data_IF_954637681176
#
_entry.id   IF_954637681176
#
_cell.length_a   1.000
_cell.length_b   1.000
_cell.length_c   1.000
_cell.angle_alpha   90.00
_cell.angle_beta   90.00
_cell.angle_gamma   90.00
#
_symmetry.space_group_name_H-M   'P 1'
#
loop_
_entity.id
_entity.type
_entity.pdbx_description
1 polymer ?
#
# COMPACT_ATOMS: atom_id res chain seq x y z
N UNK A 1 2.16 17.97 -26.66
CA UNK A 1 1.23 19.36 -26.71
C UNK A 1 0.49 20.14 -25.75
N UNK A 2 -0.53 19.54 -24.85
CA UNK A 2 -0.84 19.93 -23.51
C UNK A 2 -0.60 21.40 -22.83
N UNK A 3 1.00 21.00 -22.51
CA UNK A 3 1.98 21.72 -21.52
C UNK A 3 2.58 22.39 -22.49
N UNK A 4 2.71 23.13 -23.94
CA UNK A 4 2.67 24.34 -24.47
C UNK A 4 1.67 25.00 -25.01
N UNK A 5 0.21 24.39 -25.22
CA UNK A 5 -1.20 25.17 -24.95
C UNK A 5 -0.85 25.84 -23.92
N UNK A 6 -0.94 24.83 -22.20
CA UNK A 6 -1.34 25.81 -21.01
C UNK A 6 -0.07 26.53 -20.80
N UNK A 7 0.69 26.50 -21.30
CA UNK A 7 1.93 27.69 -21.27
C UNK A 7 1.63 29.40 -21.92
N UNK A 8 1.67 28.39 -22.62
CA UNK A 8 1.40 29.80 -24.09
C UNK A 8 -0.02 30.49 -23.08
N UNK A 9 -1.62 29.92 -22.85
CA UNK A 9 -2.38 30.40 -22.12
C UNK A 9 -2.47 31.13 -20.78
N UNK A 10 -1.15 30.60 -20.03
CA UNK A 10 -1.00 31.21 -18.66
C UNK A 10 -0.27 32.45 -18.51
N UNK A 11 -0.28 33.02 -19.99
CA UNK A 11 0.29 34.40 -20.62
C UNK A 11 0.74 35.02 -19.19
N UNK A 12 1.73 34.67 -18.60
CA UNK A 12 2.91 34.96 -17.59
C UNK A 12 1.92 35.47 -15.43
N UNK A 13 0.70 34.84 -15.99
CA UNK A 13 0.08 34.93 -14.88
C UNK A 13 0.46 34.22 -13.55
N UNK A 14 1.70 33.55 -13.42
CA UNK A 14 2.82 32.56 -12.72
C UNK A 14 1.74 31.53 -12.34
N UNK A 15 2.75 30.32 -11.19
CA UNK A 15 1.87 29.64 -10.83
C UNK A 15 0.71 29.62 -9.57
N UNK A 16 0.59 30.70 -9.53
CA UNK A 16 -0.69 31.00 -8.52
C UNK A 16 -1.97 31.03 -9.12
N UNK A 17 -1.81 32.21 -9.88
CA UNK A 17 -3.05 32.71 -10.87
C UNK A 17 -3.53 31.99 -11.95
N UNK A 18 -2.23 31.77 -12.62
CA UNK A 18 -1.74 31.10 -14.03
C UNK A 18 -2.58 29.68 -13.62
N UNK A 19 -2.93 29.24 -14.62
CA UNK A 19 -3.00 27.19 -15.28
C UNK A 19 -2.13 26.80 -14.59
N UNK A 20 -1.92 25.03 -14.37
CA UNK A 20 -1.29 23.88 -13.85
C UNK A 20 -1.27 22.86 -14.52
N UNK A 21 -0.56 21.81 -14.57
CA UNK A 21 -0.76 20.69 -15.26
C UNK A 21 -0.43 19.74 -14.01
N UNK A 22 -1.24 18.16 -14.01
CA UNK A 22 -1.02 17.73 -12.79
C UNK A 22 -0.62 16.34 -13.90
N UNK A 23 0.04 15.61 -13.32
CA UNK A 23 0.82 14.35 -13.94
C UNK A 23 0.53 13.12 -13.63
N UNK A 24 0.21 11.51 -13.45
CA UNK A 24 0.44 10.40 -12.75
C UNK A 24 1.53 9.82 -13.43
N UNK A 25 2.94 9.27 -12.92
CA UNK A 25 3.71 9.17 -12.53
C UNK A 25 3.55 7.47 -13.58
N UNK A 26 2.52 6.96 -13.23
CA UNK A 26 2.13 5.39 -14.00
C UNK A 26 1.90 5.40 -15.41
N UNK A 27 1.79 7.18 -15.79
CA UNK A 27 1.58 7.18 -17.06
C UNK A 27 2.18 7.68 -17.80
N UNK A 28 3.52 7.42 -17.34
CA UNK A 28 5.32 8.01 -17.29
C UNK A 28 5.91 6.70 -17.96
N UNK A 29 5.78 5.77 -16.95
CA UNK A 29 6.77 4.49 -17.08
C UNK A 29 5.95 3.19 -16.68
N UNK A 30 5.82 2.13 -17.44
CA UNK A 30 5.08 0.63 -17.42
C UNK A 30 5.70 0.03 -16.09
N UNK A 31 6.77 0.25 -16.21
CA UNK A 31 7.61 -0.25 -14.68
C UNK A 31 7.48 0.75 -13.87
N UNK A 32 6.63 1.32 -13.55
CA UNK A 32 6.46 2.26 -12.15
C UNK A 32 5.99 1.77 -10.81
N UNK A 33 7.16 0.83 -10.04
CA UNK A 33 6.78 0.00 -9.23
C UNK A 33 8.14 -0.23 -8.37
N UNK A 34 7.75 -0.37 -6.75
CA UNK A 34 9.13 -0.52 -5.63
C UNK A 34 10.58 -1.17 -6.72
N UNK A 35 9.74 -2.76 -6.88
CA UNK A 35 10.65 -3.71 -6.98
C UNK A 35 11.78 -3.26 -8.35
N UNK A 36 11.55 -1.97 -9.06
CA UNK A 36 11.86 -1.54 -10.70
C UNK A 36 12.81 -0.11 -10.39
N UNK A 37 13.07 0.05 -8.95
CA UNK A 37 13.54 1.35 -8.63
C UNK A 37 14.54 1.98 -9.67
N UNK A 38 15.26 0.79 -9.92
CA UNK A 38 16.78 2.00 -10.86
C UNK A 38 16.40 1.77 -12.13
N UNK A 39 15.44 1.19 -12.77
CA UNK A 39 14.74 1.67 -13.91
C UNK A 39 14.26 2.98 -13.80
N UNK A 40 13.27 3.21 -12.45
CA UNK A 40 12.31 4.41 -12.79
C UNK A 40 13.25 5.61 -12.67
N UNK A 41 14.27 5.66 -11.78
CA UNK A 41 15.40 6.03 -11.75
C UNK A 41 15.91 6.70 -12.59
N UNK A 42 15.89 5.82 -13.90
CA UNK A 42 16.95 5.92 -14.65
C UNK A 42 15.88 6.31 -16.30
N UNK A 43 14.90 5.86 -16.39
CA UNK A 43 14.09 6.00 -17.11
C UNK A 43 12.64 7.03 -17.05
N UNK A 44 11.81 6.49 -16.06
CA UNK A 44 11.13 7.77 -15.67
C UNK A 44 11.84 9.31 -15.37
N UNK A 45 12.62 9.21 -14.69
CA UNK A 45 13.12 10.57 -14.01
C UNK A 45 13.46 11.30 -14.61
N UNK A 46 14.20 11.29 -15.77
CA UNK A 46 14.83 12.22 -17.14
C UNK A 46 13.23 12.86 -18.08
N UNK A 47 12.00 12.09 -17.95
CA UNK A 47 10.93 12.37 -18.76
C UNK A 47 10.58 13.70 -17.44
N UNK A 48 10.10 13.30 -16.21
CA UNK A 48 9.71 14.19 -15.10
C UNK A 48 10.55 14.88 -15.18
N UNK A 49 12.00 15.27 -15.42
CA UNK A 49 12.58 16.19 -15.06
C UNK A 49 12.23 17.36 -16.25
N UNK A 50 12.56 16.91 -17.82
CA UNK A 50 12.05 17.77 -18.66
C UNK A 50 10.95 18.25 -19.05
N UNK A 51 10.05 17.63 -18.12
CA UNK A 51 8.28 17.94 -17.90
C UNK A 51 8.39 19.12 -16.79
N UNK A 52 9.51 19.19 -15.73
CA UNK A 52 9.35 20.20 -15.27
C UNK A 52 10.18 22.00 -15.44
N UNK A 53 11.45 21.39 -15.76
CA UNK A 53 12.03 22.07 -17.05
C UNK A 53 10.86 23.15 -18.22
N UNK A 54 10.30 22.21 -19.06
CA UNK A 54 9.22 23.09 -19.44
C UNK A 54 7.78 23.43 -18.79
N UNK A 55 7.54 23.21 -17.83
CA UNK A 55 7.21 24.18 -16.82
C UNK A 55 7.46 25.19 -15.86
N UNK A 56 8.58 25.11 -15.87
CA UNK A 56 9.45 26.21 -15.27
C UNK A 56 9.61 27.69 -16.10
N UNK A 57 10.01 26.83 -17.78
CA UNK A 57 10.54 27.97 -18.65
C UNK A 57 8.85 28.78 -18.98
N UNK A 58 7.80 28.59 -18.73
CA UNK A 58 6.38 28.95 -18.47
C UNK A 58 5.70 29.32 -17.23
N UNK A 59 6.84 29.00 -16.77
CA UNK A 59 5.21 29.61 -14.95
C UNK A 59 4.83 29.30 -14.41
N UNK A 60 4.49 28.24 -15.03
CA UNK A 60 3.47 27.33 -14.74
C UNK A 60 3.54 25.83 -13.34
N UNK A 61 2.22 25.64 -12.66
CA UNK A 61 2.68 24.64 -11.74
C UNK A 61 2.46 23.38 -12.48
N UNK A 62 3.09 22.47 -11.90
CA UNK A 62 3.51 20.70 -12.18
C UNK A 62 3.43 20.23 -11.05
N UNK A 63 1.94 19.56 -11.16
CA UNK A 63 1.54 19.13 -9.96
C UNK A 63 1.43 16.94 -10.00
N UNK A 64 2.48 16.27 -9.04
CA UNK A 64 2.90 15.02 -9.03
C UNK A 64 1.43 14.29 -8.49
N UNK A 65 0.54 13.58 -9.30
CA UNK A 65 -0.91 13.37 -8.66
C UNK A 65 -0.17 11.85 -7.50
N UNK A 66 -0.81 11.48 -6.24
CA UNK A 66 -0.82 10.51 -5.53
C UNK A 66 -1.84 9.88 -6.29
N UNK A 67 -1.01 8.01 -6.52
CA UNK A 67 -1.59 7.03 -6.72
C UNK A 67 -1.76 5.52 -5.67
N UNK A 68 -1.32 4.88 -5.70
CA UNK A 68 -1.79 3.88 -4.79
C UNK A 68 -0.42 3.79 -4.06
N UNK A 69 -0.60 3.03 -2.58
CA UNK A 69 -0.02 3.73 -1.41
C UNK A 69 1.31 2.65 -1.33
N UNK A 70 1.54 1.78 -2.34
CA UNK A 70 2.95 1.27 -2.89
C UNK A 70 3.78 2.42 -3.36
N UNK A 71 3.49 3.38 -3.70
CA UNK A 71 4.16 4.00 -4.57
C UNK A 71 4.17 5.31 -3.80
N UNK A 72 3.78 5.95 -2.37
CA UNK A 72 4.25 7.37 -2.34
C UNK A 72 5.63 7.03 -1.69
N UNK A 73 6.34 6.07 -1.40
CA UNK A 73 7.43 6.32 -0.92
C UNK A 73 8.34 6.67 -2.36
N UNK A 74 8.81 5.53 -3.18
CA UNK A 74 8.93 5.67 -4.12
C UNK A 74 8.62 6.88 -5.62
N UNK A 75 7.86 7.71 -4.92
CA UNK A 75 7.18 8.89 -5.33
C UNK A 75 7.98 10.20 -4.66
N UNK A 76 8.28 10.51 -3.68
CA UNK A 76 9.27 10.75 -2.94
C UNK A 76 10.53 10.52 -3.49
N UNK A 77 11.25 9.60 -3.50
CA UNK A 77 12.69 9.89 -4.44
C UNK A 77 12.51 11.13 -5.11
N UNK A 78 11.56 10.34 -5.96
CA UNK A 78 11.55 11.32 -7.28
C UNK A 78 11.39 12.79 -7.00
N UNK A 79 10.51 13.16 -6.11
CA UNK A 79 10.06 14.51 -5.88
C UNK A 79 11.65 15.38 -5.04
N UNK A 80 12.10 14.15 -3.96
CA UNK A 80 13.36 14.90 -3.91
C UNK A 80 15.10 15.38 -4.65
N UNK A 81 14.97 14.06 -5.77
CA UNK A 81 15.49 14.26 -6.84
C UNK A 81 15.43 15.28 -7.40
N UNK A 82 14.57 15.79 -7.55
CA UNK A 82 13.59 17.02 -8.87
C UNK A 82 13.84 18.43 -7.45
N UNK A 83 13.74 18.39 -7.05
CA UNK A 83 14.22 19.47 -5.60
C UNK A 83 15.41 20.00 -5.62
N UNK A 84 16.10 18.83 -5.92
CA UNK A 84 17.93 19.66 -6.19
C UNK A 84 18.77 19.75 -7.21
N UNK A 85 17.81 19.42 -8.48
CA UNK A 85 18.02 19.53 -9.78
C UNK A 85 18.81 21.44 -9.96
N UNK A 86 20.21 21.67 -10.03
CA UNK A 86 20.27 23.09 -10.29
C UNK A 86 19.59 23.68 -11.31
N UNK A 87 18.89 23.41 -12.53
CA UNK A 87 18.44 23.62 -13.60
C UNK A 87 16.87 24.01 -13.00
N UNK A 88 16.12 23.31 -12.15
CA UNK A 88 15.00 23.80 -11.58
C UNK A 88 15.23 24.95 -10.11
N UNK A 89 16.25 25.35 -10.07
CA UNK A 89 16.55 26.63 -8.34
C UNK A 89 15.95 27.70 -8.80
N UNK A 90 14.89 28.45 -7.84
CA UNK A 90 13.97 29.47 -7.98
C UNK A 90 12.47 28.97 -8.42
N UNK A 91 12.22 27.71 -8.59
CA UNK A 91 10.90 27.17 -9.35
C UNK A 91 10.13 27.30 -8.42
N UNK A 92 8.96 28.00 -7.71
CA UNK A 92 7.81 27.50 -7.22
C UNK A 92 7.04 26.96 -7.63
N UNK A 93 6.87 26.27 -8.62
CA UNK A 93 5.51 25.39 -9.32
C UNK A 93 5.77 23.54 -9.17
N UNK A 94 7.24 23.14 -8.46
CA UNK A 94 6.99 21.90 -8.41
C UNK A 94 5.96 21.59 -7.25
N UNK A 95 4.92 20.76 -7.62
CA UNK A 95 4.02 20.12 -7.12
C UNK A 95 3.44 18.77 -6.84
N UNK A 96 3.00 18.32 -5.66
CA UNK A 96 3.23 16.69 -4.81
C UNK A 96 1.92 16.73 -4.55
N UNK A 97 1.19 15.69 -4.41
CA UNK A 97 -0.26 15.48 -4.05
C UNK A 97 0.07 15.14 -2.41
N UNK A 98 -0.68 14.71 -1.64
CA UNK A 98 -0.80 13.74 -0.44
C UNK A 98 -2.12 13.33 0.13
N UNK A 99 -2.62 12.16 0.63
CA UNK A 99 -3.58 11.85 0.61
C UNK A 99 -3.89 11.63 1.95
N UNK A 100 -4.51 12.32 2.56
CA UNK A 100 -4.77 11.96 4.51
C UNK A 100 -5.63 11.09 4.44
N UNK A 101 -6.31 10.01 3.75
CA UNK A 101 -6.88 8.59 4.04
C UNK A 101 -5.27 7.66 4.80
N UNK A 102 -4.01 7.95 4.34
CA UNK A 102 -3.25 7.29 4.65
C UNK A 102 -2.59 7.28 5.87
N UNK A 103 -2.41 6.36 6.76
CA UNK A 103 -1.29 6.61 7.86
C UNK A 103 -0.50 7.22 8.05
N UNK A 104 0.01 7.19 6.91
CA UNK A 104 1.82 7.91 6.84
C UNK A 104 1.49 9.71 5.52
N UNK A 105 0.23 10.22 6.04
CA UNK A 105 0.34 11.50 5.67
C UNK A 105 0.98 12.48 6.29
N UNK A 106 0.56 12.43 7.97
CA UNK A 106 1.28 13.41 8.76
C UNK A 106 2.65 13.46 8.45
N UNK A 107 3.54 12.39 8.68
CA UNK A 107 4.94 11.77 8.43
C UNK A 107 5.61 12.59 6.71
N UNK A 108 4.63 12.34 5.81
CA UNK A 108 5.08 12.35 4.47
C UNK A 108 4.83 14.12 4.19
N UNK A 109 3.89 14.71 5.30
CA UNK A 109 3.90 16.51 5.17
C UNK A 109 4.96 16.63 5.98
N UNK A 110 5.67 16.25 6.97
CA UNK A 110 6.55 16.60 7.80
C UNK A 110 7.66 16.24 6.55
N UNK A 111 8.14 15.31 6.46
CA UNK A 111 9.32 14.98 5.21
C UNK A 111 9.12 16.18 4.16
N UNK A 112 7.80 16.31 3.52
CA UNK A 112 7.93 17.49 2.21
C UNK A 112 8.14 18.98 2.72
N UNK A 113 7.87 19.70 3.90
CA UNK A 113 8.05 20.18 4.72
C UNK A 113 9.51 20.73 4.96
N UNK A 114 9.96 19.71 5.01
CA UNK A 114 12.07 19.65 5.61
C UNK A 114 12.14 19.73 4.14
N UNK A 115 11.88 18.53 3.29
CA UNK A 115 12.66 18.90 1.28
C UNK A 115 12.19 20.46 1.00
N UNK A 116 11.41 21.10 1.45
CA UNK A 116 11.32 22.10 0.75
C UNK A 116 12.03 23.11 1.71
N UNK A 117 12.17 23.49 2.90
CA UNK A 117 13.31 24.14 3.40
C UNK A 117 14.45 23.62 2.93
N UNK A 118 14.89 22.87 2.90
CA UNK A 118 16.71 22.32 2.49
C UNK A 118 16.99 22.65 0.78
N UNK A 119 15.89 22.20 0.17
CA UNK A 119 15.83 22.78 -1.20
C UNK A 119 15.71 24.12 -1.71
N UNK A 120 15.33 24.86 -0.76
CA UNK A 120 15.05 26.51 -1.06
C UNK A 120 14.01 26.44 -1.56
N UNK A 121 12.91 25.17 -2.24
CA UNK A 121 12.05 25.82 -3.09
C UNK A 121 10.59 26.13 -2.48
N UNK A 122 9.69 26.79 -2.32
CA UNK A 122 8.32 27.13 -1.67
C UNK A 122 7.50 25.42 -2.61
N UNK A 123 7.18 24.56 -1.72
CA UNK A 123 6.43 23.52 -2.53
C UNK A 123 5.18 23.33 -2.96
N UNK A 124 4.36 23.16 -3.91
CA UNK A 124 2.93 23.37 -3.84
C UNK A 124 2.31 22.14 -3.36
N UNK A 125 1.86 22.03 -2.11
CA UNK A 125 1.44 20.52 -2.00
C UNK A 125 -0.11 20.55 -1.57
N UNK A 126 -0.79 19.76 -2.60
CA UNK A 126 -2.31 19.44 -2.68
C UNK A 126 -2.78 18.31 -1.62
N UNK A 127 -3.15 19.12 -0.64
CA UNK A 127 -4.16 17.77 0.14
C UNK A 127 -5.37 17.07 -0.01
N UNK A 128 -5.31 15.54 -0.20
CA UNK A 128 -6.52 15.07 -0.73
C UNK A 128 -7.07 14.38 0.46
N UNK A 129 -7.97 13.87 0.20
CA UNK A 129 -8.19 12.41 1.49
C UNK A 129 -8.00 11.26 0.45
N UNK A 130 -8.02 10.73 -0.91
CA UNK A 130 -7.92 9.53 -1.63
C UNK A 130 -8.41 9.17 -1.93
N UNK A 131 -7.63 8.71 -3.18
CA UNK A 131 -9.49 8.02 -4.49
C UNK A 131 -8.93 6.22 -4.72
N UNK A 132 -8.36 5.72 -3.99
CA UNK A 132 -8.30 4.42 -4.07
C UNK A 132 -8.58 3.35 -2.58
N UNK A 133 -9.42 3.76 -2.19
CA UNK A 133 -9.35 3.62 -0.92
C UNK A 133 -10.00 1.45 -0.55
N UNK A 134 -10.93 1.37 -1.35
CA UNK A 134 -11.54 0.10 -1.24
C UNK A 134 -10.69 -0.45 -1.96
N UNK A 135 -9.77 -0.34 -3.16
CA UNK A 135 -8.61 -1.21 -3.16
C UNK A 135 -7.39 -1.52 -2.67
N UNK A 136 -7.16 -0.37 -1.90
CA UNK A 136 -6.17 -0.49 -0.42
C UNK A 136 -6.38 -1.64 0.21
N UNK A 137 -7.87 -1.72 0.68
CA UNK A 137 -8.39 -2.75 1.49
C UNK A 137 -8.37 -3.73 0.97
N UNK A 138 -9.22 -4.15 -0.20
CA UNK A 138 -8.89 -5.57 -0.76
C UNK A 138 -7.07 -6.33 -1.20
N UNK A 139 -6.48 -4.80 -1.33
CA UNK A 139 -4.53 -5.26 -1.59
C UNK A 139 -3.99 -5.96 -0.26
N UNK A 140 -4.43 -5.23 0.69
CA UNK A 140 -3.71 -5.57 2.19
C UNK A 140 -4.50 -6.92 2.59
N UNK A 141 -5.75 -7.01 2.56
CA UNK A 141 -6.61 -8.32 2.53
C UNK A 141 -5.78 -9.51 1.95
N UNK A 142 -5.61 -9.52 0.18
CA UNK A 142 -5.02 -10.64 -0.70
C UNK A 142 -3.23 -10.75 -0.28
N UNK A 143 -2.56 -9.68 0.17
CA UNK A 143 -1.27 -9.72 0.50
C UNK A 143 -1.29 -10.33 2.04
N UNK A 144 -2.01 -10.53 2.70
CA UNK A 144 -2.38 -11.22 4.19
C UNK A 144 -1.10 -10.14 4.92
N UNK A 145 -1.15 -8.85 4.78
CA UNK A 145 -0.63 -7.50 5.52
C UNK A 145 -0.33 -7.78 6.69
N UNK A 146 -0.04 -6.87 7.68
CA UNK A 146 -0.20 -6.67 8.99
C UNK A 146 -1.65 -5.89 9.57
N UNK A 147 -1.99 -4.76 8.11
CA UNK A 147 -2.71 -4.26 8.60
C UNK A 147 -3.19 -3.15 7.24
N UNK A 148 -3.96 -2.25 7.37
CA UNK A 148 -3.92 -1.08 5.96
C UNK A 148 -3.29 -0.12 6.19
N UNK A 149 -2.79 0.30 4.88
CA UNK A 149 -2.38 1.55 4.45
C UNK A 149 -2.79 2.69 5.02
N UNK A 150 -4.59 2.64 4.77
CA UNK A 150 -5.22 3.33 4.54
C UNK A 150 -6.41 3.77 6.43
N UNK A 151 -6.89 4.36 6.78
CA UNK A 151 -7.86 4.52 7.83
C UNK A 151 -9.01 3.74 7.28
N UNK A 152 -9.18 2.77 8.27
CA UNK A 152 -10.92 2.17 7.93
C UNK A 152 -12.41 2.92 7.96
N UNK A 153 -12.02 3.89 8.87
CA UNK A 153 -13.60 5.20 9.49
C UNK A 153 -13.12 5.95 8.30
N UNK A 154 -14.53 6.34 7.48
CA UNK A 154 -14.21 8.05 6.82
C UNK A 154 -13.85 9.14 7.69
N UNK A 155 -14.34 9.09 9.16
CA UNK A 155 -13.99 9.98 10.16
C UNK A 155 -12.45 10.15 10.86
N UNK A 156 -12.10 9.22 10.45
CA UNK A 156 -10.37 9.31 11.17
C UNK A 156 -9.78 9.74 9.84
N UNK A 157 -10.24 9.80 8.15
CA UNK A 157 -9.70 10.52 7.56
C UNK A 157 -9.95 12.18 7.33
N UNK A 158 -11.58 12.37 7.90
CA UNK A 158 -11.75 13.39 8.11
C UNK A 158 -10.35 14.23 8.96
N UNK A 159 -10.54 13.60 10.28
CA UNK A 159 -9.72 14.36 11.39
C UNK A 159 -8.02 13.90 10.64
N UNK A 160 -7.55 13.08 9.80
CA UNK A 160 -6.07 13.37 9.92
C UNK A 160 -6.53 14.54 8.30
N UNK A 161 -7.19 14.76 7.71
CA UNK A 161 -7.22 16.02 6.68
C UNK A 161 -7.24 16.93 7.37
N UNK A 162 -7.68 17.47 8.78
CA UNK A 162 -7.73 18.16 9.54
C UNK A 162 -6.28 18.60 10.09
N UNK A 163 -6.03 18.08 10.41
CA UNK A 163 -3.99 17.95 11.09
C UNK A 163 -3.36 17.88 10.68
N UNK A 164 -3.50 17.24 9.22
CA UNK A 164 -2.69 17.73 8.30
C UNK A 164 -2.50 19.06 7.90
N UNK A 165 -3.83 19.55 7.60
CA UNK A 165 -4.05 20.85 6.90
C UNK A 165 -3.41 21.94 8.12
N UNK A 166 -3.47 21.48 9.15
CA UNK A 166 -3.07 22.30 10.42
C UNK A 166 -1.44 22.65 9.93
N UNK A 167 -1.00 21.65 9.69
CA UNK A 167 0.23 21.25 9.66
C UNK A 167 1.21 21.94 8.75
N UNK A 168 0.45 21.79 7.46
CA UNK A 168 0.43 22.70 6.23
C UNK A 168 0.38 23.85 6.25
N UNK A 169 -0.56 24.65 7.09
CA UNK A 169 -0.89 26.63 7.14
C UNK A 169 0.50 26.67 8.43
N UNK A 170 0.63 25.46 8.95
CA UNK A 170 2.02 26.35 9.71
C UNK A 170 3.34 26.61 9.50
N UNK A 171 3.51 26.23 8.32
CA UNK A 171 4.65 26.05 7.31
C UNK A 171 4.98 27.23 5.99
N UNK A 172 4.39 28.23 6.10
CA UNK A 172 3.76 28.68 4.83
C UNK A 172 5.04 29.28 3.84
N UNK A 173 6.37 29.26 4.44
CA UNK A 173 7.67 29.45 4.48
C UNK A 173 7.95 28.82 3.16
N UNK A 174 7.94 26.93 3.06
CA UNK A 174 8.13 26.20 3.04
C UNK A 174 7.48 25.13 1.46
N UNK A 175 5.82 25.60 1.91
CA UNK A 175 4.92 25.24 1.53
C UNK A 175 3.69 26.45 0.94
N UNK A 176 3.10 26.18 -0.18
CA UNK A 176 2.04 26.58 -0.59
C UNK A 176 1.13 25.63 -0.66
N UNK A 177 0.10 25.30 0.27
CA UNK A 177 -1.25 24.75 0.87
C UNK A 177 -1.71 24.98 -0.07
N UNK A 178 -2.91 23.78 -0.86
CA UNK A 178 -3.81 23.34 -2.00
C UNK A 178 -4.96 22.51 -1.16
N UNK A 179 -5.65 23.07 -0.81
CA UNK A 179 -7.09 21.91 0.09
C UNK A 179 -8.15 21.76 -0.94
N UNK A 180 -7.66 20.38 -1.62
CA UNK A 180 -8.80 19.56 -2.54
C UNK A 180 -10.01 18.47 -1.74
N UNK A 181 -10.87 19.56 -1.73
CA UNK A 181 -12.11 19.26 -0.96
C UNK A 181 -13.49 19.60 -1.33
N UNK A 182 -14.04 18.54 -1.64
CA UNK A 182 -16.00 19.16 -2.09
C UNK A 182 -17.31 19.26 -0.01
N UNK A 183 -15.90 18.81 0.70
CA UNK A 183 -16.77 18.35 1.81
C UNK A 183 -17.16 19.84 2.55
N UNK A 184 -18.11 20.37 2.69
CA UNK A 184 -18.18 21.88 3.37
C UNK A 184 -17.78 22.14 4.44
N UNK A 185 -17.65 20.74 5.55
CA UNK A 185 -17.48 21.13 6.67
C UNK A 185 -16.11 20.91 7.06
N UNK A 186 -15.58 20.20 5.92
CA UNK A 186 -13.35 20.71 6.20
C UNK A 186 -13.20 22.02 5.41
N UNK A 187 -14.18 22.37 4.38
CA UNK A 187 -13.82 23.61 4.15
C UNK A 187 -13.68 24.80 5.16
N UNK A 188 -14.93 24.86 5.97
CA UNK A 188 -15.40 25.70 6.90
C UNK A 188 -14.02 25.56 7.83
N UNK A 189 -14.27 24.72 8.27
CA UNK A 189 -12.67 24.17 9.16
C UNK A 189 -11.31 24.92 9.20
N UNK A 190 -11.15 24.70 7.68
CA UNK A 190 -9.75 25.25 6.97
C UNK A 190 -9.73 26.27 7.09
N UNK A 191 -11.17 27.10 6.68
CA UNK A 191 -11.01 28.62 6.97
C UNK A 191 -11.00 29.44 7.56
N UNK A 192 -11.67 28.68 8.67
CA UNK A 192 -11.67 29.19 10.04
C UNK A 192 -10.46 28.90 10.81
N UNK A 193 -9.77 28.16 10.61
CA UNK A 193 -8.19 27.30 10.96
C UNK A 193 -6.84 28.19 10.86
N UNK A 194 -7.26 29.31 9.26
CA UNK A 194 -6.21 29.26 8.28
C UNK A 194 -6.48 31.30 9.15
N UNK A 195 -7.06 31.40 9.65
CA UNK A 195 -7.20 32.87 10.23
C UNK A 195 -7.71 33.60 9.16
N UNK A 196 -8.95 33.87 8.81
CA UNK A 196 -9.60 34.50 7.82
C UNK A 196 -9.50 35.92 7.32
N UNK A 197 -9.58 36.45 8.93
CA UNK A 197 -8.65 38.25 9.13
C UNK A 197 -7.24 38.23 8.78
N UNK A 198 -6.18 37.46 8.58
CA UNK A 198 -5.01 37.66 8.71
C UNK A 198 -4.65 36.76 7.12
N UNK A 199 -5.54 36.59 6.25
CA UNK A 199 -5.05 35.95 4.67
C UNK A 199 -4.32 37.00 3.76
N UNK A 200 -3.52 36.29 2.96
CA UNK A 200 -3.04 37.48 2.05
C UNK A 200 -3.32 36.48 0.69
N UNK A 201 -3.13 37.10 -0.37
CA UNK A 201 -3.30 36.27 -1.81
C UNK A 201 -1.74 35.32 -1.76
N UNK A 202 -1.65 34.36 -2.17
CA UNK A 202 -0.30 33.21 -2.02
C UNK A 202 -0.61 32.62 -0.93
N UNK A 203 -0.69 32.49 0.41
CA UNK A 203 -0.67 31.92 1.38
C UNK A 203 -1.10 30.42 0.89
N UNK A 204 -2.49 30.05 0.67
CA UNK A 204 -2.74 28.61 0.58
C UNK A 204 -4.15 29.23 -1.00
N UNK A 205 -4.57 28.08 -1.73
CA UNK A 205 -6.09 27.81 -2.42
C UNK A 205 -6.54 26.34 -1.76
N UNK A 206 -8.03 26.56 -2.21
CA UNK A 206 -8.61 25.49 -2.04
C UNK A 206 -8.73 24.68 -3.80
N UNK A 207 -9.22 23.56 -4.02
CA UNK A 207 -9.36 22.93 -5.40
C UNK A 207 -10.59 22.12 -5.06
N UNK A 208 -11.13 22.13 -6.15
CA UNK A 208 -12.26 21.19 -6.70
C UNK A 208 -12.03 20.49 -7.51
N UNK A 209 -12.96 20.19 -8.26
CA UNK A 209 -13.22 18.68 -9.70
C UNK A 209 -13.72 19.76 -10.39
N UNK A 210 -13.93 19.42 -11.81
CA UNK A 210 -14.71 20.18 -12.53
C UNK A 210 -15.91 19.29 -13.03
N UNK A 211 -16.82 20.04 -13.10
CA UNK A 211 -18.38 19.74 -13.07
C UNK A 211 -18.89 18.52 -11.39
N UNK A 212 -18.71 19.56 -10.53
CA UNK A 212 -19.11 19.09 -9.12
C UNK A 212 -19.03 19.85 -8.47
N UNK A 213 -17.68 20.37 -8.40
CA UNK A 213 -16.95 21.37 -7.31
C UNK A 213 -17.51 22.80 -6.84
N UNK A 214 -17.78 23.45 -8.46
CA UNK A 214 -18.48 24.78 -8.75
C UNK A 214 -19.48 25.21 -7.79
N UNK A 215 -20.21 24.55 -7.75
CA UNK A 215 -21.86 25.05 -6.60
C UNK A 215 -21.47 25.97 -5.42
N UNK A 216 -20.29 24.70 -4.50
CA UNK A 216 -19.87 24.65 -3.73
C UNK A 216 -18.94 26.04 -3.67
N UNK A 217 -18.10 26.52 -4.51
CA UNK A 217 -16.93 27.47 -4.54
C UNK A 217 -16.86 28.59 -5.15
N UNK A 218 -18.30 28.54 -5.96
CA UNK A 218 -18.82 29.80 -6.26
C UNK A 218 -19.26 30.48 -4.80
N UNK A 219 -19.42 30.02 -4.03
CA UNK A 219 -19.76 31.24 -2.41
C UNK A 219 -18.54 31.01 -1.97
N UNK A 220 -17.41 30.83 -2.21
CA UNK A 220 -15.96 31.01 -1.36
C UNK A 220 -15.09 31.92 -2.21
N UNK A 221 -15.00 31.88 -3.56
CA UNK A 221 -14.23 32.57 -4.78
C UNK A 221 -14.50 34.24 -4.35
N UNK A 222 -15.79 34.49 -4.47
CA UNK A 222 -16.12 36.04 -4.50
C UNK A 222 -15.80 36.72 -3.06
N UNK A 223 -16.10 38.15 -3.27
CA UNK A 223 -15.27 38.15 -2.40
C UNK A 223 -16.51 38.56 -1.35
N UNK A 224 -16.15 39.29 0.18
CA UNK A 224 -17.39 39.40 1.27
C UNK A 224 -17.94 40.03 0.98
N UNK A 225 -17.84 41.15 -0.01
CA UNK A 225 -18.83 42.13 -0.32
C UNK A 225 -19.83 41.55 -1.29
N UNK A 226 -19.58 40.69 -2.23
CA UNK A 226 -20.34 39.87 -2.53
C UNK A 226 -21.01 38.50 -2.03
N UNK A 227 -20.59 38.32 -1.18
CA UNK A 227 -21.26 37.48 -0.10
C UNK A 227 -20.18 35.77 -0.06
N UNK A 228 -19.45 35.92 -0.71
CA UNK A 228 -17.92 35.20 -0.67
C UNK A 228 -17.28 34.97 0.41
N UNK A 229 -15.82 34.25 0.23
CA UNK A 229 -15.06 34.17 1.54
C UNK A 229 -13.86 34.89 1.06
N UNK A 230 -13.95 34.94 -0.41
CA UNK A 230 -12.56 35.95 -0.64
C UNK A 230 -11.53 34.48 -0.70
N UNK A 231 -11.64 33.53 -1.13
CA UNK A 231 -10.35 32.34 -1.01
C UNK A 231 -10.52 31.84 -2.29
N UNK A 232 -8.91 31.90 -3.27
CA UNK A 232 -9.37 31.44 -4.45
C UNK A 232 -9.40 29.71 -4.71
N UNK A 233 -9.90 29.32 -5.45
CA UNK A 233 -10.08 27.75 -5.92
C UNK A 233 -9.81 27.47 -7.54
N UNK A 234 -8.89 26.50 -7.14
CA UNK A 234 -8.17 25.78 -8.56
C UNK A 234 -9.08 24.80 -9.07
N UNK A 235 -9.65 24.45 -10.33
CA UNK A 235 -10.37 23.52 -10.58
C UNK A 235 -9.51 22.47 -11.67
N UNK A 236 -9.88 21.31 -11.32
CA UNK A 236 -8.76 20.38 -11.48
C UNK A 236 -10.09 19.89 -13.07
N UNK A 237 -9.46 19.80 -14.00
CA UNK A 237 -10.18 19.84 -15.20
C UNK A 237 -9.44 18.33 -16.22
N UNK A 238 -10.03 17.28 -16.13
CA UNK A 238 -9.93 16.44 -17.13
C UNK A 238 -10.00 17.00 -17.98
N UNK A 239 -8.62 16.48 -19.30
CA UNK A 239 -8.72 16.56 -20.31
C UNK A 239 -8.32 15.32 -21.33
N UNK A 240 -9.07 14.80 -22.17
CA UNK A 240 -8.94 13.75 -22.28
C UNK A 240 -9.96 13.04 -23.73
N UNK A 241 -9.71 12.20 -24.58
CA UNK A 241 -10.67 11.88 -25.50
C UNK A 241 -11.96 10.62 -24.66
N UNK A 242 -12.89 10.58 -25.25
CA UNK A 242 -14.44 10.00 -24.96
C UNK A 242 -13.22 8.66 -23.83
N UNK A 243 -12.74 7.68 -24.46
CA UNK A 243 -12.13 6.61 -24.29
C UNK A 243 -11.39 6.40 -23.08
N UNK A 244 -10.83 7.64 -23.15
CA UNK A 244 -9.57 7.97 -22.26
C UNK A 244 -10.06 8.22 -20.70
N UNK A 245 -11.47 8.95 -20.85
CA UNK A 245 -12.24 9.44 -19.99
C UNK A 245 -13.01 8.34 -19.19
N UNK A 246 -13.60 7.16 -19.59
CA UNK A 246 -14.17 6.34 -19.91
C UNK A 246 -13.18 5.76 -18.90
N UNK A 247 -11.81 5.32 -18.90
CA UNK A 247 -11.65 4.42 -18.09
C UNK A 247 -11.39 5.21 -17.00
N UNK A 248 -11.71 6.43 -16.76
CA UNK A 248 -11.27 7.16 -15.31
C UNK A 248 -12.97 8.15 -14.33
N UNK A 249 -13.70 7.43 -15.08
CA UNK A 249 -15.34 7.87 -15.09
C UNK A 249 -15.46 6.81 -13.91
N UNK A 250 -14.82 5.80 -14.08
CA UNK A 250 -15.61 4.43 -12.79
C UNK A 250 -15.38 5.09 -11.38
N UNK A 251 -13.99 5.37 -11.10
CA UNK A 251 -13.24 5.69 -10.37
C UNK A 251 -13.79 6.87 -9.63
N UNK A 252 -14.39 7.79 -10.60
CA UNK A 252 -14.89 9.14 -10.37
C UNK A 252 -16.10 9.51 -9.97
N UNK A 253 -16.59 8.39 -10.05
CA UNK A 253 -18.04 8.30 -9.79
C UNK A 253 -17.93 7.44 -8.20
N UNK A 254 -17.45 6.75 -8.16
CA UNK A 254 -17.21 6.13 -6.54
C UNK A 254 -16.75 6.94 -6.16
N UNK A 255 -15.53 7.92 -5.77
CA UNK A 255 -15.07 8.88 -5.13
C UNK A 255 -16.19 10.14 -4.51
N UNK A 256 -17.61 10.15 -5.63
CA UNK A 256 -18.71 10.93 -4.98
C UNK A 256 -19.90 10.45 -4.58
N UNK A 257 -20.19 9.01 -5.28
CA UNK A 257 -21.40 8.19 -5.42
C UNK A 257 -21.40 7.43 -3.92
N UNK A 258 -20.39 7.04 -3.32
CA UNK A 258 -20.71 6.46 -1.94
C UNK A 258 -21.27 7.02 -1.07
N UNK A 259 -22.19 6.32 0.11
CA UNK A 259 -23.42 6.60 0.76
C UNK A 259 -22.22 7.73 1.51
N UNK A 260 -20.77 7.37 2.26
CA UNK A 260 -20.18 7.82 2.78
C UNK A 260 -19.51 9.26 2.10
N UNK A 261 -19.90 9.80 1.14
CA UNK A 261 -19.73 10.88 0.21
C UNK A 261 -20.56 11.98 1.12
N UNK A 262 -19.69 13.51 0.64
CA UNK A 262 -20.37 15.00 1.37
C UNK A 262 -21.18 14.97 -0.05
N UNK A 263 -21.20 14.80 -1.26
CA UNK A 263 -21.64 15.33 -2.49
C UNK A 263 -23.10 13.88 -2.55
N UNK A 264 -22.99 13.16 -2.08
CA UNK A 264 -24.02 12.27 -2.33
C UNK A 264 -24.96 12.52 -0.99
N UNK A 265 -24.61 12.48 0.06
CA UNK A 265 -25.28 13.14 1.45
C UNK A 265 -25.71 14.62 1.45
N UNK A 266 -25.53 15.65 0.68
CA UNK A 266 -26.40 16.98 0.46
C UNK A 266 -27.18 16.26 -0.79
N UNK A 267 -27.15 15.80 -1.73
CA UNK A 267 -28.70 15.71 -2.97
C UNK A 267 -29.34 14.57 -1.95
N UNK A 268 -29.40 13.98 -0.84
CA UNK A 268 -30.61 13.19 -0.24
C UNK A 268 -31.50 14.65 0.67
N UNK A 269 -32.54 14.76 0.19
CA UNK A 269 -33.80 15.57 0.88
C UNK A 269 -33.92 15.34 2.03
N UNK A 270 -33.57 14.27 2.56
CA UNK A 270 -33.87 13.44 4.04
C UNK A 270 -33.17 13.92 5.30
N UNK A 271 -32.07 13.98 4.33
CA UNK A 271 -30.81 13.98 5.82
C UNK A 271 -30.93 15.43 6.01
N UNK A 272 -30.87 15.73 7.54
CA UNK A 272 -30.45 17.07 8.58
C UNK A 272 -29.20 17.61 8.10
N UNK A 273 -29.23 18.91 8.15
CA UNK A 273 -28.13 20.02 7.81
C UNK A 273 -27.25 19.82 8.65
N UNK A 274 -27.53 19.83 9.67
CA UNK A 274 -27.06 19.92 11.21
C UNK A 274 -26.14 18.18 10.92
N UNK A 275 -26.52 16.92 10.40
CA UNK A 275 -25.47 15.99 10.28
C UNK A 275 -24.41 16.14 9.24
N UNK A 276 -24.44 17.42 8.05
CA UNK A 276 -23.63 17.74 7.57
C UNK A 276 -22.22 18.58 7.73
N UNK A 277 -22.65 19.22 8.67
CA UNK A 277 -21.49 19.91 9.54
C UNK A 277 -20.94 19.24 10.83
N UNK A 278 -21.44 18.30 11.36
CA UNK A 278 -20.45 17.65 12.33
C UNK A 278 -19.74 17.62 12.45
N UNK A 279 -18.84 17.91 13.49
CA UNK A 279 -17.06 17.82 13.47
C UNK A 279 -16.43 16.44 14.03
N UNK A 280 -15.87 15.88 12.76
CA UNK A 280 -15.74 14.57 12.74
C UNK A 280 -14.54 14.13 13.69
N UNK A 281 -14.10 15.30 14.75
CA UNK A 281 -13.24 15.09 15.88
C UNK A 281 -14.17 14.47 16.98
N UNK A 282 -15.22 15.43 17.13
CA UNK A 282 -16.33 14.76 18.02
C UNK A 282 -17.19 13.44 17.78
N UNK A 283 -17.02 13.54 16.22
CA UNK A 283 -17.60 11.79 16.05
C UNK A 283 -16.63 10.68 16.27
N UNK A 284 -15.46 10.57 16.11
CA UNK A 284 -14.25 9.94 16.83
C UNK A 284 -13.90 10.11 18.73
N UNK A 285 -14.64 11.07 18.96
CA UNK A 285 -14.46 10.91 20.83
C UNK A 285 -15.79 10.15 20.61
N UNK A 286 -17.13 10.25 20.43
CA UNK A 286 -17.74 9.63 20.89
C UNK A 286 -18.02 7.76 20.55
N UNK A 287 -17.13 7.72 19.55
CA UNK A 287 -16.90 6.28 18.73
C UNK A 287 -15.93 5.40 20.16
N UNK A 288 -14.87 6.63 20.74
CA UNK A 288 -14.09 5.86 21.77
C UNK A 288 -14.74 6.05 22.94
N UNK A 289 -15.48 6.68 23.20
CA UNK A 289 -16.64 6.45 24.40
C UNK A 289 -17.43 5.26 24.50
N UNK A 290 -18.17 5.36 23.01
CA UNK A 290 -18.66 3.64 22.97
C UNK A 290 -17.84 2.12 22.49
N UNK A 291 -16.28 2.36 22.44
CA UNK A 291 -15.85 1.29 22.52
C UNK A 291 -14.68 0.98 22.57
N UNK A 292 -14.54 1.99 24.17
CA UNK A 292 -13.60 1.82 25.08
C UNK A 292 -12.28 2.47 24.67
N UNK A 293 -11.83 2.59 23.50
CA UNK A 293 -10.67 3.09 22.95
C UNK A 293 -10.66 4.05 21.61
N UNK A 294 -10.12 4.87 21.64
CA UNK A 294 -9.71 5.96 20.20
C UNK A 294 -9.01 5.21 19.29
N UNK A 295 -9.66 5.26 17.83
CA UNK A 295 -8.81 4.75 16.85
C UNK A 295 -9.13 3.46 16.55
N UNK A 296 -10.34 2.49 16.96
CA UNK A 296 -10.60 1.27 17.10
C UNK A 296 -10.75 0.81 15.10
N UNK A 297 -10.79 -0.34 14.59
CA UNK A 297 -10.79 -0.52 12.89
C UNK A 297 -12.37 -0.35 12.87
N UNK A 298 -12.43 -0.54 11.68
CA UNK A 298 -14.11 0.03 10.92
C UNK A 298 -14.90 -1.69 11.58
N UNK A 299 -15.77 -2.08 12.52
CA UNK A 299 -16.25 -3.50 13.12
C UNK A 299 -16.40 -3.93 11.31
N UNK A 300 -16.90 -3.82 10.95
CA UNK A 300 -17.17 -4.54 9.05
C UNK A 300 -16.51 -5.07 8.78
N UNK A 301 -15.21 -4.08 8.48
CA UNK A 301 -13.73 -4.55 8.02
C UNK A 301 -12.92 -5.89 8.38
N UNK A 302 -12.57 -7.03 8.24
CA UNK A 302 -11.91 -7.74 9.17
C UNK A 302 -10.22 -7.46 8.46
N UNK A 303 -9.29 -7.30 9.53
CA UNK A 303 -7.65 -7.38 9.42
C UNK A 303 -7.59 -8.38 8.22
N UNK A 304 -6.48 -8.15 7.35
CA UNK A 304 -6.02 -9.66 6.58
C UNK A 304 -5.97 -10.81 7.65
N UNK A 305 -5.09 -10.93 8.55
CA UNK A 305 -5.08 -12.45 9.09
C UNK A 305 -6.19 -12.99 9.77
N UNK A 306 -7.53 -11.58 9.83
CA UNK A 306 -8.94 -12.41 10.55
C UNK A 306 -9.60 -12.57 9.61
N UNK A 307 -9.43 -12.61 8.14
CA UNK A 307 -10.31 -12.96 7.04
C UNK A 307 -11.40 -13.70 6.61
N UNK A 308 -11.12 -15.03 7.44
CA UNK A 308 -11.56 -16.27 7.43
C UNK A 308 -12.31 -16.38 9.16
N UNK A 309 -12.50 -15.30 9.74
CA UNK A 309 -13.36 -14.98 11.02
C UNK A 309 -12.93 -16.31 12.12
N UNK A 310 -13.31 -17.36 12.45
CA UNK A 310 -13.00 -18.32 13.43
C UNK A 310 -12.62 -19.51 12.62
N UNK A 311 -13.00 -19.22 11.28
CA UNK A 311 -13.13 -20.93 11.13
C UNK A 311 -11.32 -21.22 10.64
N UNK A 312 -10.37 -20.01 10.36
CA UNK A 312 -8.73 -20.11 10.52
C UNK A 312 -8.12 -18.84 10.88
N UNK A 313 -6.74 -18.73 11.08
CA UNK A 313 -5.85 -17.50 10.49
C UNK A 313 -5.35 -17.40 9.09
N UNK A 314 -5.66 -16.38 8.85
CA UNK A 314 -4.90 -16.26 7.19
C UNK A 314 -3.28 -16.07 7.44
N UNK A 315 -2.80 -16.90 6.23
CA UNK A 315 -1.21 -16.46 6.20
C UNK A 315 -0.99 -14.90 6.34
N UNK A 316 0.44 -15.05 6.85
CA UNK A 316 0.82 -13.84 6.79
C UNK A 316 1.91 -13.48 5.26
N UNK A 317 1.83 -12.53 4.90
CA UNK A 317 2.49 -11.76 3.25
C UNK A 317 3.61 -10.37 4.11
N UNK A 318 4.39 -10.11 2.79
CA UNK A 318 5.42 -9.47 2.96
C UNK A 318 5.07 -8.21 2.79
N UNK A 319 5.18 -6.82 3.07
CA UNK A 319 4.98 -5.57 2.15
C UNK A 319 6.45 -5.55 0.95
N UNK A 320 6.40 -6.04 0.40
CA UNK A 320 7.70 -5.76 -0.54
C UNK A 320 7.59 -4.19 -1.05
N UNK A 321 6.95 -3.05 -1.27
CA UNK A 321 6.87 -2.16 -1.01
C UNK A 321 7.74 -1.40 -0.07
N UNK A 322 7.74 -1.27 0.83
CA UNK A 322 8.40 -1.10 2.34
C UNK A 322 9.69 -1.59 2.90
N UNK A 323 11.22 -0.39 2.90
CA UNK A 323 11.86 -0.56 3.31
C UNK A 323 12.49 -1.10 3.97
N UNK A 324 11.55 -1.03 5.33
CA UNK A 324 11.63 -2.08 6.14
C UNK A 324 12.02 -3.09 6.29
N UNK A 325 11.00 -3.67 5.38
CA UNK A 325 10.75 -5.07 4.99
C UNK A 325 11.61 -6.18 4.43
N UNK A 326 12.40 -4.61 3.12
CA UNK A 326 13.20 -5.36 2.03
C UNK A 326 14.30 -5.29 2.96
N UNK A 327 14.10 -4.62 3.76
CA UNK A 327 16.12 -4.23 5.22
C UNK A 327 15.82 -5.32 5.41
N UNK A 328 15.02 -6.10 6.57
CA UNK A 328 14.87 -7.14 6.95
C UNK A 328 15.06 -8.36 6.31
N UNK A 329 14.28 -8.67 5.18
CA UNK A 329 14.73 -9.38 4.11
C UNK A 329 16.14 -9.38 3.43
N UNK A 330 16.71 -8.34 3.22
CA UNK A 330 18.45 -8.64 3.00
C UNK A 330 19.37 -8.79 3.75
N UNK A 331 18.48 -8.97 5.00
CA UNK A 331 19.22 -9.12 6.17
C UNK A 331 19.40 -10.78 6.27
N UNK A 332 18.06 -11.32 6.42
CA UNK A 332 17.76 -12.76 5.80
C UNK A 332 18.39 -13.34 4.63
N UNK A 333 18.81 -12.80 3.45
CA UNK A 333 19.73 -12.98 2.70
C UNK A 333 20.88 -13.28 2.85
N UNK A 334 21.52 -11.86 3.85
CA UNK A 334 22.92 -12.73 4.14
C UNK A 334 23.46 -13.60 4.87
N UNK A 335 21.91 -13.59 5.92
CA UNK A 335 22.07 -14.88 7.18
C UNK A 335 21.88 -16.03 6.26
N UNK A 336 21.29 -16.35 5.47
CA UNK A 336 21.02 -17.75 5.03
C UNK A 336 21.48 -18.01 3.08
N UNK A 337 21.42 -16.83 2.52
CA UNK A 337 21.84 -17.32 1.18
C UNK A 337 23.20 -17.43 1.04
N UNK A 338 24.23 -17.77 1.86
CA UNK A 338 25.49 -18.62 1.72
C UNK A 338 25.16 -20.22 2.69
N UNK A 339 23.72 -20.91 2.99
CA UNK A 339 23.63 -21.60 3.58
C UNK A 339 23.41 -22.72 2.71
N UNK A 340 24.31 -24.03 3.07
CA UNK A 340 24.44 -24.71 1.88
C UNK A 340 23.24 -25.53 2.92
N UNK A 341 22.33 -26.08 1.92
CA UNK A 341 21.12 -26.64 2.79
C UNK A 341 21.37 -28.39 2.12
N UNK A 342 20.75 -28.79 2.93
CA UNK A 342 20.91 -30.73 2.92
C UNK A 342 19.42 -31.23 2.96
N UNK A 343 19.19 -32.39 1.80
CA UNK A 343 18.30 -33.33 1.86
C UNK A 343 18.45 -34.70 1.69
N UNK A 344 17.76 -35.43 2.67
CA UNK A 344 18.42 -36.94 2.50
C UNK A 344 16.88 -37.52 3.09
N UNK A 345 17.14 -38.76 3.13
CA UNK A 345 15.91 -39.84 3.09
C UNK A 345 15.77 -39.88 4.81
N UNK A 346 14.62 -39.52 5.59
CA UNK A 346 14.18 -39.71 6.38
C UNK A 346 13.06 -40.48 6.99
N UNK A 347 13.29 -41.14 7.83
CA UNK A 347 12.95 -42.79 8.06
C UNK A 347 12.88 -42.99 9.69
N UNK A 348 11.74 -44.02 9.87
CA UNK A 348 11.17 -43.58 11.14
C UNK A 348 12.11 -44.01 12.73
N UNK A 349 13.27 -44.61 11.93
CA UNK A 349 13.92 -45.30 13.00
C UNK A 349 15.20 -44.62 12.61
N UNK A 350 15.87 -43.50 12.33
CA UNK A 350 17.18 -43.11 12.11
C UNK A 350 16.91 -41.50 12.60
N UNK A 351 17.81 -40.94 13.96
CA UNK A 351 18.73 -40.15 13.74
C UNK A 351 18.91 -39.34 12.79
N UNK A 352 18.46 -37.69 12.92
CA UNK A 352 19.35 -37.02 10.85
C UNK A 352 20.43 -37.43 10.95
N UNK A 353 20.42 -38.11 9.52
CA UNK A 353 21.49 -39.05 9.27
C UNK A 353 23.14 -38.18 9.55
N UNK A 354 23.90 -38.70 9.91
CA UNK A 354 25.45 -38.35 10.40
C UNK A 354 25.38 -38.06 9.12
N UNK A 355 26.93 -37.15 8.81
CA UNK A 355 27.25 -36.93 7.48
C UNK A 355 27.77 -38.00 6.86
N UNK A 356 27.38 -38.22 5.77
CA UNK A 356 27.89 -39.40 4.51
C UNK A 356 28.44 -40.62 5.18
N UNK A 357 27.94 -41.77 5.65
CA UNK A 357 28.39 -42.98 5.64
C UNK A 357 29.28 -43.50 4.35
N UNK A 358 29.92 -44.05 4.17
CA UNK A 358 31.37 -44.01 2.74
C UNK A 358 30.33 -44.70 1.94
N UNK A 359 30.02 -44.26 0.99
CA UNK A 359 29.68 -44.63 -0.40
C UNK A 359 28.54 -44.23 -0.59
N UNK A 360 27.67 -43.60 -0.15
CA UNK A 360 26.38 -42.98 -1.33
C UNK A 360 26.81 -41.26 -1.66
N UNK A 361 26.27 -41.76 -2.89
CA UNK A 361 26.60 -40.43 -3.87
C UNK A 361 25.27 -39.49 -3.46
N UNK A 362 26.10 -38.50 -3.05
CA UNK A 362 24.98 -36.60 -2.79
C UNK A 362 25.42 -36.09 -4.00
N UNK A 363 24.47 -35.39 -4.63
CA UNK A 363 24.56 -34.59 -5.86
C UNK A 363 24.60 -33.21 -5.70
N UNK A 364 24.92 -32.21 -6.20
CA UNK A 364 24.73 -31.02 -6.09
C UNK A 364 23.22 -30.24 -6.51
N UNK A 365 22.40 -29.97 -5.58
CA UNK A 365 20.94 -28.61 -6.39
C UNK A 365 21.73 -27.48 -6.51
N UNK A 366 21.85 -27.05 -7.76
CA UNK A 366 22.35 -26.11 -8.27
C UNK A 366 21.38 -24.94 -8.76
N UNK A 367 21.58 -23.45 -8.22
CA UNK A 367 20.85 -22.47 -8.59
C UNK A 367 20.09 -22.56 -10.32
N UNK A 368 19.02 -22.53 -10.51
CA UNK A 368 18.69 -22.11 -12.11
C UNK A 368 19.24 -21.03 -12.78
N UNK A 369 19.14 -19.92 -12.10
CA UNK A 369 19.55 -18.12 -12.16
C UNK A 369 21.23 -18.39 -11.91
N UNK A 370 21.61 -19.31 -11.87
CA UNK A 370 23.28 -18.87 -11.59
C UNK A 370 23.96 -20.17 -11.65
N UNK A 371 24.11 -21.42 -12.47
CA UNK A 371 24.96 -22.63 -12.80
C UNK A 371 26.02 -22.84 -11.75
N UNK A 372 26.79 -21.69 -10.85
CA UNK A 372 27.75 -21.61 -10.51
C UNK A 372 27.40 -21.56 -8.96
N UNK A 373 26.58 -21.13 -8.34
CA UNK A 373 25.83 -20.94 -6.98
C UNK A 373 25.29 -22.76 -6.88
N UNK A 374 25.67 -23.36 -6.02
CA UNK A 374 25.58 -24.79 -5.39
C UNK A 374 24.60 -24.10 -4.13
N UNK A 375 22.95 -24.60 -4.20
CA UNK A 375 22.44 -23.75 -3.05
C UNK A 375 22.22 -25.21 -1.84
N UNK A 376 22.56 -26.47 -2.46
CA UNK A 376 22.96 -28.10 -0.91
C UNK A 376 23.42 -29.30 -1.88
N UNK A 377 22.74 -30.02 -1.30
CA UNK A 377 23.23 -30.90 -1.68
C UNK A 377 21.73 -32.16 -1.34
N UNK A 378 21.30 -33.39 -2.37
CA UNK A 378 20.80 -34.15 -2.14
C UNK A 378 21.26 -35.51 -2.14
N UNK A 379 20.53 -36.66 -0.95
CA UNK A 379 20.59 -37.52 -1.01
C UNK A 379 19.94 -38.19 -1.26
N UNK A 380 19.70 -39.04 -2.78
CA UNK A 380 18.28 -39.93 -2.95
C UNK A 380 18.27 -41.00 -2.06
N UNK A 381 17.02 -41.84 -2.27
CA UNK A 381 16.72 -42.95 -1.24
C UNK A 381 16.80 -44.05 -2.06
N UNK A 382 17.35 -44.95 -1.53
CA UNK A 382 17.74 -45.97 -2.31
C UNK A 382 15.76 -46.74 -2.25
N UNK A 383 16.03 -47.80 -3.40
CA UNK A 383 14.54 -48.60 -3.47
C UNK A 383 14.48 -49.21 -2.21
N UNK A 384 15.52 -49.97 -1.29
CA UNK A 384 15.28 -50.64 -0.17
C UNK A 384 15.10 -49.94 0.87
N UNK A 385 15.35 -48.56 1.47
CA UNK A 385 14.95 -47.36 2.01
C UNK A 385 13.65 -47.27 1.80
N UNK A 386 13.30 -47.27 0.74
CA UNK A 386 11.29 -46.60 0.08
C UNK A 386 10.80 -47.84 0.69
N UNK A 387 11.47 -49.05 0.29
CA UNK A 387 10.50 -50.23 1.16
C UNK A 387 9.87 -49.94 2.63
N UNK A 388 11.39 -50.13 2.94
CA UNK A 388 11.14 -49.55 4.72
C UNK A 388 10.62 -48.60 4.75
N UNK A 389 10.31 -47.40 4.24
CA UNK A 389 9.69 -46.44 4.65
C UNK A 389 8.02 -47.01 4.48
N UNK A 390 7.65 -47.62 3.43
CA UNK A 390 6.05 -48.24 3.24
C UNK A 390 5.69 -49.04 4.82
N UNK A 391 7.32 -49.99 5.06
CA UNK A 391 6.61 -51.13 5.78
C UNK A 391 6.32 -50.15 7.44
N UNK A 392 7.39 -49.47 7.62
CA UNK A 392 7.31 -48.18 9.11
C UNK A 392 6.22 -47.49 9.03
N UNK A 393 5.45 -47.15 7.73
CA UNK A 393 4.19 -46.35 8.26
C UNK A 393 2.90 -47.50 8.24
N UNK A 394 2.88 -48.52 7.38
CA UNK A 394 2.11 -49.80 7.52
C UNK A 394 2.07 -49.69 9.23
N UNK A 395 3.07 -50.23 9.59
CA UNK A 395 3.18 -50.07 11.16
C UNK A 395 2.86 -49.57 12.10
N UNK A 396 3.11 -48.34 11.62
CA UNK A 396 2.94 -46.86 12.36
C UNK A 396 1.52 -46.89 12.27
N UNK A 397 0.67 -46.71 11.00
CA UNK A 397 -0.46 -46.38 11.16
C UNK A 397 -2.15 -46.78 11.87
N UNK A 398 -2.40 -47.84 12.40
CA UNK A 398 -2.59 -48.17 13.75
C UNK A 398 -2.60 -46.68 14.61
N UNK A 399 -1.63 -46.66 15.47
CA UNK A 399 -1.20 -45.71 16.61
C UNK A 399 -1.51 -44.29 15.97
N UNK A 400 -1.32 -43.37 14.35
CA UNK A 400 -1.53 -42.20 13.85
C UNK A 400 -3.15 -42.13 13.76
N UNK A 401 -3.79 -43.41 13.33
CA UNK A 401 -5.18 -43.28 13.22
C UNK A 401 -5.80 -43.27 14.99
N UNK A 402 -5.62 -43.65 15.87
CA UNK A 402 -5.81 -43.86 16.97
C UNK A 402 -5.79 -42.26 17.55
N UNK A 403 -4.72 -41.20 17.45
CA UNK A 403 -4.57 -40.07 17.10
C UNK A 403 -5.84 -39.25 16.93
N UNK A 404 -6.24 -38.53 18.07
CA UNK A 404 -7.77 -37.73 18.23
C UNK A 404 -7.16 -36.51 16.72
N UNK A 405 -8.62 -36.49 16.10
CA UNK A 405 -8.54 -35.53 14.91
C UNK A 405 -8.24 -34.03 15.37
N UNK A 406 -8.12 -33.54 16.41
CA UNK A 406 -8.04 -32.61 17.15
C UNK A 406 -6.68 -32.31 17.42
N UNK A 407 -5.84 -33.02 17.88
CA UNK A 407 -4.71 -33.59 17.96
C UNK A 407 -3.78 -33.43 16.38
N UNK A 408 -4.20 -34.05 15.55
CA UNK A 408 -3.59 -34.34 14.18
C UNK A 408 -4.07 -32.38 13.66
N UNK A 409 -4.61 -31.80 13.92
CA UNK A 409 -5.09 -30.75 13.43
C UNK A 409 -3.85 -29.63 14.51
N UNK A 410 -4.12 -29.35 15.94
CA UNK A 410 -3.02 -28.83 16.22
C UNK A 410 -1.70 -28.69 15.63
N UNK A 411 -1.31 -30.23 15.20
CA UNK A 411 0.02 -30.59 14.52
C UNK A 411 0.08 -29.71 13.21
N UNK A 412 -0.84 -29.82 12.69
CA UNK A 412 -0.46 -29.01 11.32
C UNK A 412 -0.92 -27.59 11.43
N UNK A 413 -1.21 -26.98 12.41
CA UNK A 413 -1.29 -25.69 12.73
C UNK A 413 0.12 -24.67 13.40
N UNK A 414 0.59 -25.89 13.92
CA UNK A 414 1.86 -25.59 14.89
C UNK A 414 3.21 -25.58 13.52
N UNK A 415 2.87 -26.43 12.52
CA UNK A 415 3.64 -26.59 11.45
C UNK A 415 3.18 -25.44 10.40
N UNK A 416 2.30 -24.61 10.71
CA UNK A 416 2.01 -23.74 9.62
C UNK A 416 2.69 -22.16 10.19
N UNK A 417 2.74 -22.29 11.71
CA UNK A 417 3.14 -21.20 12.53
C UNK A 417 4.79 -21.23 12.29
N UNK A 418 5.38 -22.60 12.09
CA UNK A 418 6.54 -22.61 12.28
C UNK A 418 6.86 -22.11 10.63
N UNK A 419 6.56 -22.46 9.82
CA UNK A 419 6.58 -22.17 7.99
C UNK A 419 6.32 -20.54 8.19
N UNK A 420 5.82 -19.77 9.19
CA UNK A 420 5.99 -18.33 8.54
C UNK A 420 7.04 -17.64 9.51
N UNK A 421 7.17 -18.08 10.92
CA UNK A 421 8.54 -17.79 11.36
C UNK A 421 9.82 -17.72 11.02
N UNK A 422 10.41 -19.33 9.93
CA UNK A 422 10.70 -19.41 9.19
C UNK A 422 11.04 -18.65 7.82
N UNK A 423 9.92 -18.20 7.37
CA UNK A 423 9.35 -17.84 5.77
C UNK A 423 10.73 -16.70 5.41
N UNK A 424 11.28 -15.89 5.97
CA UNK A 424 12.88 -15.55 5.50
C UNK A 424 13.86 -16.09 5.18
N UNK A 425 13.99 -17.35 5.97
CA UNK A 425 14.88 -18.31 5.70
C UNK A 425 14.91 -19.16 4.71
N UNK A 426 13.17 -19.26 4.49
CA UNK A 426 12.73 -20.31 3.14
C UNK A 426 12.51 -19.58 2.03
N UNK A 427 12.15 -17.99 1.83
CA UNK A 427 12.37 -17.31 1.08
C UNK A 427 13.94 -17.51 0.17
N UNK A 428 14.72 -17.98 0.91
CA UNK A 428 16.24 -17.06 0.25
C UNK A 428 16.04 -18.77 -0.34
N UNK A 429 15.91 -19.63 -0.15
CA UNK A 429 16.20 -21.38 -0.49
C UNK A 429 15.09 -21.51 -1.63
N UNK A 430 14.09 -20.64 -1.49
CA UNK A 430 12.52 -20.97 -2.48
C UNK A 430 13.51 -20.11 -3.89
N UNK A 431 14.01 -18.77 -3.79
CA UNK A 431 14.82 -17.83 -4.76
C UNK A 431 15.57 -18.61 -5.24
N UNK A 432 16.75 -19.26 -4.30
CA UNK A 432 17.60 -20.06 -5.27
C UNK A 432 17.94 -21.41 -5.64
N UNK A 433 16.98 -22.13 -4.94
CA UNK A 433 16.66 -23.77 -5.46
C UNK A 433 15.56 -23.84 -6.54
N UNK A 434 14.46 -23.03 -6.39
CA UNK A 434 13.65 -23.13 -7.70
C UNK A 434 13.10 -21.89 -8.29
N UNK A 435 14.54 -21.02 -8.28
CA UNK A 435 14.64 -19.73 -9.05
C UNK A 435 13.25 -18.51 -8.68
N UNK A 436 12.55 -18.89 -7.99
CA UNK A 436 11.55 -18.13 -7.48
C UNK A 436 12.01 -16.75 -7.58
N UNK A 437 10.43 -16.05 -8.02
CA UNK A 437 10.61 -14.10 -7.26
C UNK A 437 10.31 -14.25 -5.94
N UNK A 438 10.63 -13.40 -5.48
CA UNK A 438 10.73 -12.81 -4.10
C UNK A 438 9.15 -12.83 -3.86
N UNK A 439 8.39 -12.24 -4.55
CA UNK A 439 6.78 -11.91 -4.33
C UNK A 439 6.10 -13.57 -4.82
N UNK A 440 6.99 -14.23 -5.87
CA UNK A 440 6.26 -16.49 -5.85
C UNK A 440 6.44 -16.62 -4.33
N UNK A 441 7.70 -16.30 -4.33
CA UNK A 441 8.28 -17.56 -2.99
C UNK A 441 7.23 -16.83 -1.61
N UNK A 442 6.80 -15.64 -1.48
CA UNK A 442 5.93 -15.37 -0.22
C UNK A 442 4.55 -16.30 -0.50
N UNK A 443 4.15 -16.40 -1.52
CA UNK A 443 2.62 -16.43 -2.06
C UNK A 443 2.86 -17.99 -2.14
N UNK A 444 3.93 -18.72 -2.06
CA UNK A 444 4.35 -19.87 -1.61
C UNK A 444 4.41 -20.55 0.03
N UNK A 445 4.83 -19.66 0.54
CA UNK A 445 5.17 -20.02 2.10
C UNK A 445 3.43 -19.47 2.75
N UNK A 446 2.63 -19.16 1.79
CA UNK A 446 1.49 -18.42 2.18
C UNK A 446 1.02 -19.70 1.82
N UNK A 447 0.80 -19.96 1.06
CA UNK A 447 -0.15 -21.25 0.46
C UNK A 447 0.33 -22.69 1.10
N UNK A 448 1.21 -22.72 1.66
CA UNK A 448 1.95 -24.04 2.62
C UNK A 448 1.10 -23.74 4.06
N UNK A 449 1.34 -22.46 4.13
CA UNK A 449 0.50 -22.29 5.47
C UNK A 449 -0.71 -22.56 5.87
N UNK A 450 -1.75 -22.02 4.57
CA UNK A 450 -2.89 -21.80 4.39
C UNK A 450 -3.42 -23.06 3.97
N UNK A 451 -2.52 -24.07 3.41
CA UNK A 451 -3.16 -25.87 3.14
C UNK A 451 -2.95 -26.64 4.86
N UNK A 452 -2.41 -25.93 5.63
CA UNK A 452 -2.28 -26.53 6.92
C UNK A 452 -3.05 -26.23 7.89
N UNK A 453 -3.12 -24.52 7.61
CA UNK A 453 -4.54 -24.22 8.57
C UNK A 453 -5.89 -24.16 8.31
N UNK A 454 -6.12 -24.52 6.92
CA UNK A 454 -7.40 -25.19 6.06
C UNK A 454 -7.70 -26.40 6.63
N UNK A 455 -6.70 -27.71 6.08
CA UNK A 455 -6.94 -28.59 6.62
C UNK A 455 -7.35 -29.03 7.87
N UNK A 456 -6.44 -28.26 8.66
CA UNK A 456 -6.94 -28.81 10.44
C UNK A 456 -7.99 -27.71 11.12
N UNK A 457 -8.35 -27.22 10.16
CA UNK A 457 -9.70 -26.50 10.15
C UNK A 457 -11.16 -27.55 9.96
N UNK A 458 -10.66 -28.39 8.24
CA UNK A 458 -11.28 -29.47 8.09
C UNK A 458 -11.62 -30.71 8.72
N UNK A 459 -10.11 -30.92 9.45
CA UNK A 459 -10.05 -32.36 10.21
C UNK A 459 -10.61 -32.25 11.95
N UNK A 460 -11.05 -31.18 12.39
CA UNK A 460 -12.03 -31.26 13.48
C UNK A 460 -13.24 -31.14 13.00
N UNK A 461 -13.80 -31.55 12.25
CA UNK A 461 -15.46 -31.66 11.70
C UNK A 461 -15.22 -33.24 11.82
N UNK A 462 -13.81 -33.93 11.49
CA UNK A 462 -13.78 -35.31 11.51
C UNK A 462 -14.97 -36.26 12.65
N UNK A 463 -15.60 -37.15 12.19
CA UNK A 463 -16.01 -37.82 13.17
C UNK A 463 -15.28 -39.26 13.35
N UNK A 464 -13.97 -39.33 14.27
CA UNK A 464 -12.82 -40.65 14.20
C UNK A 464 -13.83 -42.04 13.85
N UNK A 465 -15.19 -42.34 14.03
CA UNK A 465 -16.05 -43.67 13.90
C UNK A 465 -16.46 -43.64 12.14
N UNK A 466 -16.63 -42.56 11.62
CA UNK A 466 -17.23 -42.73 10.41
C UNK A 466 -15.94 -42.46 9.47
N UNK A 467 -15.48 -41.35 9.69
CA UNK A 467 -13.86 -41.38 8.71
C UNK A 467 -12.73 -42.20 9.39
N UNK A 468 -12.69 -43.25 8.42
CA UNK A 468 -11.92 -44.08 8.98
C UNK A 468 -10.32 -43.70 7.89
N UNK A 469 -9.38 -43.66 8.33
CA UNK A 469 -8.04 -43.69 7.54
C UNK A 469 -7.72 -44.85 6.39
N UNK A 470 -7.51 -44.65 5.20
CA UNK A 470 -6.56 -44.98 4.49
C UNK A 470 -5.90 -46.10 4.78
N UNK A 471 -4.79 -45.78 5.55
CA UNK A 471 -4.04 -46.56 5.72
C UNK A 471 -2.12 -45.42 5.32
N UNK A 472 -1.29 -46.32 5.44
CA UNK A 472 -0.20 -45.47 3.98
C UNK A 472 -0.55 -44.47 2.86
N UNK A 473 -0.62 -43.88 2.78
CA UNK A 473 -0.56 -42.72 1.49
C UNK A 473 0.96 -42.45 0.95
N UNK A 474 1.24 -42.29 -0.19
CA UNK A 474 2.57 -42.12 -1.19
C UNK A 474 2.07 -40.55 -1.83
N UNK A 475 2.63 -39.56 -0.80
CA UNK A 475 2.67 -38.00 -1.99
C UNK A 475 4.03 -38.26 -2.56
N UNK A 476 3.72 -37.62 -3.97
CA UNK A 476 4.44 -37.31 -4.89
C UNK A 476 4.35 -36.10 -5.35
N UNK A 477 4.92 -35.12 -5.07
CA UNK A 477 5.23 -33.49 -5.67
C UNK A 477 6.23 -33.04 -6.28
#
# INVERSE_FOLDING_TARGET
>A
EARHAIGQAAAGKGVYAGAGLSLKLSGLHPGYARAQHARVMAELYPVLLELALLAKRYDIGLNIDAEEADRLELSLDLLEKLCFEPALAGFAGIGFVIQAYQKRCPYAIDYVIDLARRSGHRLMVRLVKGAYWDSEIKRAQIDGLAGYPVFTRKAYTDVSYLACARRLLAAPDAVYPQFATHNAQTLASIYRMAGPERYQSGQYEFQCLHGMGEPLYEQVVGPESAGGLGRPCRIYAPVGSHETLLAYLVRRLLENGANTSFVNRVADPNLPLESLVEDPVRTVRQFAECEGALGQPHPAIPLPAALYGSLRANSQGFDLASDATLTALQTAWQAHGQRRWEAAPLLCNQELPAPAAQGLETENVLNPALLGDVVGQVRQATPAQAAQAVADAAAFAPAWAATPPAERAALLERAADLLEAEAPALLTLLAREAGKTWSNGVAEVREAADFLRYYAAQARGFDAAAHVPLGPVVCIS
#
